data_IF_960996454365
#
_entry.id   IF_960996454365
#
_cell.length_a   1.000
_cell.length_b   1.000
_cell.length_c   1.000
_cell.angle_alpha   90.00
_cell.angle_beta   90.00
_cell.angle_gamma   90.00
#
_symmetry.space_group_name_H-M   'P 1'
#
loop_
_entity.id
_entity.type
_entity.pdbx_description
1 polymer ?
#
# COMPACT_ATOMS: atom_id res chain seq x y z
N UNK A 1 -6.96 -6.60 1.99
CA UNK A 1 -6.19 -5.69 2.17
C UNK A 1 -5.75 -6.22 4.23
N UNK A 2 -4.73 -6.76 4.12
CA UNK A 2 -4.52 -7.80 5.06
C UNK A 2 -3.10 -7.87 5.68
N UNK A 3 -2.03 -7.77 5.11
CA UNK A 3 -0.35 -7.33 5.74
C UNK A 3 -0.13 -6.13 5.62
N UNK A 4 -0.88 -5.33 4.75
CA UNK A 4 -0.90 -3.60 4.85
C UNK A 4 -1.02 -3.43 2.71
N UNK A 5 -1.87 -2.17 2.97
CA UNK A 5 -1.42 -1.63 1.47
C UNK A 5 -0.53 -2.33 0.18
N UNK A 6 1.12 -1.21 0.89
CA UNK A 6 1.89 -1.50 -0.07
C UNK A 6 2.66 -2.67 0.15
N UNK A 7 2.38 -3.94 1.16
CA UNK A 7 3.02 -5.18 0.99
C UNK A 7 2.07 -5.91 -0.01
N UNK A 8 0.82 -5.61 0.24
CA UNK A 8 -0.19 -6.73 -0.90
C UNK A 8 -0.49 -5.93 -2.00
N UNK A 9 -0.12 -4.97 -2.62
CA UNK A 9 -0.06 -4.43 -3.67
C UNK A 9 1.63 -4.41 -3.96
N UNK A 10 2.56 -4.95 -3.70
CA UNK A 10 3.77 -5.21 -4.01
C UNK A 10 3.65 -6.79 -4.46
N UNK A 11 2.54 -7.75 -3.78
CA UNK A 11 2.45 -9.22 -4.20
C UNK A 11 1.95 -9.11 -5.78
N UNK A 12 0.54 -8.23 -5.75
CA UNK A 12 0.07 -7.85 -6.81
C UNK A 12 0.89 -7.63 -8.51
N UNK A 13 2.09 -6.66 -7.92
CA UNK A 13 2.68 -6.08 -9.20
C UNK A 13 4.14 -7.04 -9.07
N UNK A 14 4.15 -7.42 -8.47
CA UNK A 14 5.12 -9.02 -9.07
C UNK A 14 4.60 -10.26 -9.57
N UNK A 15 3.29 -10.72 -9.10
CA UNK A 15 2.25 -11.57 -9.92
C UNK A 15 1.65 -10.87 -11.47
N UNK A 16 2.26 -9.88 -11.45
CA UNK A 16 1.26 -8.62 -12.97
C UNK A 16 2.33 -8.25 -13.60
N UNK A 17 3.56 -8.58 -13.44
CA UNK A 17 4.49 -7.56 -14.03
C UNK A 17 4.16 -6.50 -14.23
N UNK A 18 4.08 -5.06 -13.45
CA UNK A 18 3.59 -4.07 -13.38
C UNK A 18 3.95 -3.10 -11.92
N UNK A 19 4.00 -2.23 -12.63
CA UNK A 19 3.77 -0.81 -11.16
C UNK A 19 2.74 -0.51 -10.98
N UNK A 20 2.64 0.27 -9.56
CA UNK A 20 1.26 0.97 -9.14
C UNK A 20 2.21 1.95 -8.16
N UNK A 21 1.38 3.18 -8.83
CA UNK A 21 2.08 4.49 -8.68
C UNK A 21 0.44 4.75 -7.66
N UNK A 22 0.95 5.39 -6.41
CA UNK A 22 -0.21 5.33 -5.12
C UNK A 22 0.21 6.81 -5.20
N UNK A 23 -0.97 7.82 -4.70
CA UNK A 23 -1.14 8.86 -4.43
C UNK A 23 -1.04 8.95 -3.11
N UNK A 24 -0.96 9.16 -2.15
CA UNK A 24 -1.12 9.12 -0.43
C UNK A 24 -2.03 9.83 0.14
N UNK A 25 -2.75 10.77 -0.49
CA UNK A 25 -3.48 12.03 0.64
C UNK A 25 -4.78 11.30 -0.52
N UNK A 26 -4.97 10.45 -1.57
CA UNK A 26 -6.00 9.42 -1.89
C UNK A 26 -6.57 7.96 -1.07
N UNK A 27 -5.55 7.93 -0.25
CA UNK A 27 -5.58 6.48 0.38
C UNK A 27 -7.16 6.78 1.30
N UNK A 28 -8.11 6.25 1.39
CA UNK A 28 -9.03 6.35 2.33
C UNK A 28 -8.37 6.10 3.47
N UNK A 29 -8.91 7.08 4.84
CA UNK A 29 -8.40 6.64 6.28
C UNK A 29 -9.63 7.62 7.47
N UNK A 30 -9.29 7.30 8.23
CA UNK A 30 -10.44 7.99 9.78
C UNK A 30 -9.67 9.05 10.19
N UNK A 31 -10.54 9.96 10.90
CA UNK A 31 -10.01 11.04 11.83
C UNK A 31 -9.71 10.45 13.11
N UNK A 32 -9.76 9.37 13.30
CA UNK A 32 -9.15 8.73 14.81
C UNK A 32 -7.74 8.75 14.21
N UNK A 33 -6.96 7.72 12.80
CA UNK A 33 -6.03 7.05 12.93
C UNK A 33 -4.87 8.64 12.89
N UNK A 34 -5.61 9.79 12.30
CA UNK A 34 -4.77 11.22 12.42
C UNK A 34 -4.55 11.82 13.52
N UNK A 35 -5.61 11.62 14.93
CA UNK A 35 -5.48 12.20 16.21
C UNK A 35 -4.62 11.34 16.93
N UNK A 36 -4.72 10.00 16.60
CA UNK A 36 -3.91 8.88 17.41
C UNK A 36 -2.40 9.28 17.18
N UNK A 37 -1.88 9.32 15.70
CA UNK A 37 -1.00 10.02 15.51
C UNK A 37 -0.30 10.83 15.88
N UNK A 38 -1.02 12.17 15.62
CA UNK A 38 -1.01 13.38 16.66
C UNK A 38 -0.54 12.86 18.00
N UNK A 39 -1.25 12.71 18.50
CA UNK A 39 -1.01 12.02 20.22
C UNK A 39 0.22 11.22 20.61
N UNK A 40 0.59 10.40 19.44
CA UNK A 40 1.76 9.63 19.75
C UNK A 40 3.40 10.31 19.18
N UNK A 41 3.39 11.71 18.43
CA UNK A 41 4.35 11.67 17.77
C UNK A 41 4.57 11.21 16.58
N UNK A 42 4.11 10.85 15.59
CA UNK A 42 4.37 9.73 14.96
C UNK A 42 3.73 10.31 13.17
N UNK A 43 4.17 9.66 12.15
CA UNK A 43 3.37 9.79 11.02
C UNK A 43 2.28 8.79 10.36
N UNK A 44 1.06 9.60 10.41
CA UNK A 44 -0.12 8.69 10.28
C UNK A 44 0.23 7.61 8.78
N UNK A 45 0.80 8.08 7.85
CA UNK A 45 1.01 7.59 6.81
C UNK A 45 1.81 6.67 6.92
N UNK A 46 2.70 6.20 7.98
CA UNK A 46 3.19 4.72 8.54
C UNK A 46 1.91 3.82 8.48
N UNK A 47 0.94 4.32 9.47
CA UNK A 47 0.29 2.98 9.39
C UNK A 47 -0.79 2.90 8.90
N UNK A 48 -1.14 3.74 7.70
CA UNK A 48 -2.18 4.11 6.77
C UNK A 48 -1.30 3.11 4.97
N UNK A 49 -0.36 3.11 5.15
CA UNK A 49 0.34 2.61 3.63
C UNK A 49 0.51 1.50 4.22
N UNK A 50 1.42 0.65 5.36
CA UNK A 50 1.84 -0.58 6.10
C UNK A 50 1.24 -1.25 7.03
N UNK A 51 0.34 -0.38 7.73
CA UNK A 51 -0.71 -1.18 8.88
C UNK A 51 -1.48 -2.25 8.32
N UNK A 52 -1.67 -3.40 8.39
CA UNK A 52 -2.50 -4.99 8.11
C UNK A 52 -3.86 -4.63 8.80
N UNK A 53 -4.84 -5.42 8.69
CA UNK A 53 -5.84 -5.85 9.43
C UNK A 53 -6.39 -4.87 8.98
N UNK A 54 -6.99 -3.94 7.82
CA UNK A 54 -8.16 -2.96 7.07
C UNK A 54 -8.84 -3.63 6.97
N UNK A 55 -8.87 -4.86 5.98
CA UNK A 55 -10.18 -6.08 5.12
C UNK A 55 -10.24 -4.74 4.58
N UNK A 56 -10.00 -4.10 3.70
CA UNK A 56 -10.54 -3.55 2.62
C UNK A 56 -10.22 -4.28 1.51
N UNK A 57 -10.91 -3.91 0.10
CA UNK A 57 -10.52 -4.85 -0.68
C UNK A 57 -9.55 -3.57 -1.64
N UNK A 58 -8.80 -3.90 -2.58
CA UNK A 58 -7.79 -3.76 -3.73
C UNK A 58 -7.76 -4.18 -5.01
N UNK A 59 -8.27 -3.25 -5.99
CA UNK A 59 -8.50 -3.58 -7.19
C UNK A 59 -8.07 -2.96 -8.34
N UNK A 60 -7.79 -3.04 -9.64
CA UNK A 60 -7.56 -2.53 -10.71
C UNK A 60 -8.56 -2.42 -11.72
N UNK A 61 -8.85 -1.08 -12.50
CA UNK A 61 -10.21 -1.19 -13.01
C UNK A 61 -9.56 -0.96 -14.76
N UNK A 62 -9.42 -1.39 -15.91
CA UNK A 62 -9.18 -0.67 -16.84
C UNK A 62 -9.09 0.55 -17.45
N UNK A 63 -8.82 1.55 -18.37
CA UNK A 63 -9.38 2.36 -18.56
C UNK A 63 -10.30 3.08 -18.84
N UNK A 64 -11.27 2.03 -19.80
CA UNK A 64 -12.71 2.06 -19.88
C UNK A 64 -14.03 1.54 -19.55
N UNK A 65 -13.41 1.38 -18.10
CA UNK A 65 -14.26 0.79 -16.84
C UNK A 65 -14.88 1.77 -16.47
N UNK A 66 -16.05 2.07 -16.06
CA UNK A 66 -16.93 2.93 -15.17
C UNK A 66 -16.59 2.14 -13.55
N UNK A 67 -16.23 3.46 -12.94
CA UNK A 67 -15.60 2.24 -11.09
C UNK A 67 -17.08 2.29 -10.37
N UNK A 68 -17.15 1.10 -9.94
CA UNK A 68 -18.57 0.75 -9.21
C UNK A 68 -18.14 1.83 -8.04
N UNK A 69 -19.20 2.27 -7.04
CA UNK A 69 -19.35 2.90 -6.39
C UNK A 69 -19.72 2.23 -5.31
N UNK A 70 -18.79 2.87 -4.38
CA UNK A 70 -18.05 2.79 -3.34
C UNK A 70 -16.25 2.61 -3.16
N UNK A 71 -15.71 2.62 -4.63
CA UNK A 71 -14.34 2.17 -4.53
C UNK A 71 -13.99 4.08 -4.63
N UNK A 72 -13.07 4.10 -3.92
CA UNK A 72 -12.17 5.54 -4.48
C UNK A 72 -10.69 4.78 -4.86
N UNK A 73 -10.33 5.62 -6.02
CA UNK A 73 -9.11 5.61 -6.29
C UNK A 73 -7.74 6.10 -5.88
N UNK A 74 -6.91 5.32 -5.53
CA UNK A 74 -5.85 6.08 -5.29
C UNK A 74 -4.48 6.33 -5.71
N UNK A 75 -4.75 5.88 -7.26
CA UNK A 75 -3.29 5.51 -8.18
C UNK A 75 -3.95 5.43 -9.36
N UNK A 76 -2.87 4.75 -9.63
CA UNK A 76 -2.60 3.94 -11.59
C UNK A 76 -1.68 2.97 -11.62
N UNK A 77 -1.99 2.34 -12.60
CA UNK A 77 -1.24 1.21 -12.20
C UNK A 77 -0.51 1.40 -14.31
N UNK A 78 1.14 0.88 -14.25
CA UNK A 78 2.06 1.23 -15.22
C UNK A 78 3.25 0.22 -15.63
N UNK A 79 3.50 0.19 -16.63
CA UNK A 79 5.03 -0.52 -17.12
C UNK A 79 5.64 -0.75 -16.19
N UNK A 80 6.07 -1.66 -15.41
CA UNK A 80 7.37 -1.48 -14.70
C UNK A 80 7.39 -2.87 -13.65
N UNK A 81 8.27 -2.21 -12.65
CA UNK A 81 7.40 -3.29 -11.10
C UNK A 81 7.57 -2.41 -9.98
N UNK A 82 6.98 -3.06 -8.97
CA UNK A 82 6.90 -2.39 -7.87
C UNK A 82 5.65 -1.29 -7.18
N UNK A 83 6.26 -0.93 -6.38
CA UNK A 83 4.74 -0.05 -5.77
C UNK A 83 5.90 1.86 -5.39
N UNK A 84 4.82 2.80 -6.08
CA UNK A 84 5.75 3.86 -6.22
C UNK A 84 4.55 4.82 -4.64
N UNK A 85 5.19 5.52 -4.05
CA UNK A 85 4.20 6.64 -3.34
C UNK A 85 4.69 7.94 -3.40
N UNK A 86 3.76 8.94 -4.09
CA UNK A 86 4.08 10.18 -4.35
C UNK A 86 5.44 10.55 -5.43
N UNK A 87 5.75 9.51 -6.24
CA UNK A 87 6.39 9.16 -7.39
C UNK A 87 8.30 8.83 -6.73
N UNK A 88 8.10 8.65 -5.47
CA UNK A 88 9.10 7.71 -4.89
C UNK A 88 8.84 5.89 -4.65
N UNK A 89 9.67 5.06 -5.23
CA UNK A 89 9.72 3.85 -5.01
C UNK A 89 10.35 3.43 -3.72
N UNK A 90 9.15 2.28 -3.36
CA UNK A 90 8.99 2.06 -1.73
C UNK A 90 9.88 0.76 -2.02
N UNK A 91 10.75 0.74 -1.63
CA UNK A 91 11.99 0.04 -1.22
C UNK A 91 11.63 -1.28 -0.92
N UNK A 92 10.92 -1.21 0.28
CA UNK A 92 10.25 -2.50 1.14
C UNK A 92 8.49 -2.50 1.20
N UNK A 93 7.96 -3.81 1.60
CA UNK A 93 6.66 -3.68 1.42
C UNK A 93 5.88 -2.97 3.08
N UNK A 94 7.11 -2.73 3.94
CA UNK A 94 6.86 -2.84 5.19
C UNK A 94 6.00 -4.14 5.65
N UNK A 95 4.41 -4.12 6.25
CA UNK A 95 3.39 -4.61 6.65
C UNK A 95 3.78 -5.71 7.64
N UNK A 96 2.58 -6.50 7.75
CA UNK A 96 2.93 -7.78 8.60
C UNK A 96 3.78 -9.23 8.39
N UNK A 97 4.48 -9.34 8.94
CA UNK A 97 5.07 -10.93 8.81
C UNK A 97 4.90 -11.82 9.45
N UNK A 98 4.85 -13.14 9.70
CA UNK A 98 4.56 -13.93 11.07
C UNK A 98 6.14 -13.66 10.97
N UNK A 99 6.76 -14.16 10.55
CA UNK A 99 8.19 -14.64 10.76
C UNK A 99 9.24 -13.89 10.22
N UNK A 100 10.13 -12.64 10.09
CA UNK A 100 11.55 -12.36 10.07
C UNK A 100 12.45 -13.23 9.83
N UNK A 101 12.81 -13.05 8.32
CA UNK A 101 13.54 -14.09 7.93
C UNK A 101 15.27 -13.32 8.78
N UNK A 102 15.21 -14.30 9.74
CA UNK A 102 16.81 -14.20 10.50
C UNK A 102 17.84 -15.06 10.16
N UNK A 103 18.50 -14.83 9.08
CA UNK A 103 20.06 -15.27 8.52
C UNK A 103 19.55 -15.65 7.43
N UNK A 104 20.67 -15.50 6.62
CA UNK A 104 22.00 -15.38 6.54
C UNK A 104 23.20 -14.80 5.86
N UNK A 105 24.48 -13.66 6.45
CA UNK A 105 25.30 -13.21 6.59
C UNK A 105 25.86 -13.90 4.93
N UNK A 106 26.64 -13.56 4.52
CA UNK A 106 27.11 -13.78 3.33
C UNK A 106 28.62 -14.89 3.36
N UNK A 107 28.44 -16.04 2.31
CA UNK A 107 29.53 -16.70 2.39
C UNK A 107 29.80 -16.55 0.61
#
# INVERSE_FOLDING_TARGET
VSDGLIADLRHLAEASHVRFDIVSAAVPTSLDVASAAEALDVDPLDWILSGGEDHGFAATFGPEVEIPSGWTVIGSVAAGSGVSVDGALRESGGGWHSFSTTGTTAV
#
